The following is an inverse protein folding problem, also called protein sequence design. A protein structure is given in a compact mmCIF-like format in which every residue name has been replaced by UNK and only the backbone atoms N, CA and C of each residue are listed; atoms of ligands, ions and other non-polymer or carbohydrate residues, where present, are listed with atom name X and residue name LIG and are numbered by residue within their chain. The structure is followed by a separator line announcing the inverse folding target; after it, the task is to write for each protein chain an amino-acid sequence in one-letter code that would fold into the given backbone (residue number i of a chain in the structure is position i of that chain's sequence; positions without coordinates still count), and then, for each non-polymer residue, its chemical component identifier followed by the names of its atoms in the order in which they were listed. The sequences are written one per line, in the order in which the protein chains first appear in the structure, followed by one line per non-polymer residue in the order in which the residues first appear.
data_IF_690495740093
#
_entry.id   IF_690495740093
#
_cell.length_a   1.000
_cell.length_b   1.000
_cell.length_c   1.000
_cell.angle_alpha   90.00
_cell.angle_beta   90.00
_cell.angle_gamma   90.00
#
_symmetry.space_group_name_H-M   'P 1'
#
loop_
_entity.id
_entity.type
_entity.pdbx_description
1 polymer ?
#
# COMPACT_ATOMS: atom_id res chain seq x y z
N UNK A 1 -40.88 33.01 34.60
CA UNK A 1 -40.92 33.98 33.38
C UNK A 1 -39.28 33.64 33.95
N UNK A 2 -38.39 34.26 34.60
CA UNK A 2 -36.59 33.80 34.48
C UNK A 2 -36.42 32.65 34.37
N UNK A 3 -36.94 31.72 34.73
CA UNK A 3 -36.30 30.48 34.81
C UNK A 3 -36.77 29.55 33.11
N UNK A 4 -37.29 29.96 32.33
CA UNK A 4 -37.42 30.06 31.11
C UNK A 4 -36.39 30.62 30.41
N UNK A 5 -35.90 31.82 30.45
CA UNK A 5 -34.97 32.53 29.87
C UNK A 5 -33.57 32.10 30.24
N UNK A 6 -33.52 31.09 31.24
CA UNK A 6 -32.24 30.37 31.52
C UNK A 6 -32.05 29.57 30.89
N UNK A 7 -33.16 28.42 30.60
CA UNK A 7 -33.25 27.14 29.79
C UNK A 7 -32.74 27.57 28.56
N UNK A 8 -33.13 28.55 27.62
CA UNK A 8 -32.94 28.96 26.39
C UNK A 8 -31.60 29.71 26.48
N UNK A 9 -31.13 30.05 27.46
CA UNK A 9 -29.52 30.36 27.34
C UNK A 9 -28.80 29.18 27.49
N UNK A 10 -28.76 28.30 28.55
CA UNK A 10 -28.35 26.72 28.20
C UNK A 10 -28.23 26.31 26.93
N UNK A 11 -29.36 25.81 26.35
CA UNK A 11 -29.99 25.54 25.35
C UNK A 11 -28.73 26.15 24.12
N UNK A 12 -28.84 27.53 23.89
CA UNK A 12 -27.95 28.24 23.00
C UNK A 12 -26.45 27.85 23.38
N UNK A 13 -25.93 28.06 24.50
CA UNK A 13 -24.53 27.80 25.00
C UNK A 13 -24.32 25.91 24.08
N UNK A 14 -24.99 25.50 24.85
CA UNK A 14 -24.80 23.86 24.48
C UNK A 14 -24.64 23.41 22.76
N UNK A 15 -25.63 24.01 22.29
CA UNK A 15 -25.38 24.22 20.34
C UNK A 15 -24.21 24.54 19.76
N UNK A 16 -23.53 25.83 20.75
CA UNK A 16 -22.28 26.79 20.28
C UNK A 16 -21.33 25.26 20.72
N UNK A 17 -21.39 24.84 21.88
CA UNK A 17 -20.72 24.19 22.48
C UNK A 17 -20.79 22.80 21.43
N UNK A 18 -21.47 21.80 21.40
CA UNK A 18 -21.52 21.22 20.42
C UNK A 18 -20.88 21.26 18.71
N UNK A 19 -21.25 22.94 18.47
CA UNK A 19 -20.54 23.04 17.16
C UNK A 19 -18.99 22.85 17.08
N UNK A 20 -18.80 23.72 18.11
CA UNK A 20 -17.04 23.68 18.65
C UNK A 20 -16.79 22.66 19.14
N UNK A 21 -17.26 21.49 19.46
CA UNK A 21 -16.62 19.83 19.32
C UNK A 21 -16.40 19.31 18.28
N UNK A 22 -17.67 19.54 17.50
CA UNK A 22 -17.58 19.08 15.88
C UNK A 22 -16.58 19.67 15.02
N UNK A 23 -15.90 21.20 15.59
CA UNK A 23 -14.67 21.43 14.57
C UNK A 23 -15.41 22.30 13.85
N UNK A 24 -16.85 22.67 13.60
CA UNK A 24 -17.15 23.93 13.10
C UNK A 24 -16.35 25.11 13.54
N UNK A 25 -15.59 25.49 12.37
CA UNK A 25 -15.25 27.03 12.74
C UNK A 25 -15.68 27.96 12.55
N UNK A 26 -15.61 29.17 12.50
CA UNK A 26 -17.11 30.58 12.53
C UNK A 26 -16.63 30.53 11.32
N UNK A 27 -17.35 30.19 9.92
CA UNK A 27 -17.65 30.22 8.83
C UNK A 27 -18.62 31.72 8.72
N UNK A 28 -18.21 32.66 9.07
CA UNK A 28 -18.62 33.83 8.71
C UNK A 28 -19.04 34.11 6.89
N UNK A 29 -19.62 34.77 6.39
CA UNK A 29 -19.52 34.82 4.99
C UNK A 29 -18.48 35.60 4.41
N UNK A 30 -17.79 35.20 3.44
CA UNK A 30 -16.82 35.75 3.05
C UNK A 30 -14.95 35.44 3.83
N UNK A 31 -15.22 34.46 5.28
CA UNK A 31 -14.40 34.23 6.17
C UNK A 31 -13.64 32.26 4.99
N UNK A 32 -12.17 32.32 5.40
CA UNK A 32 -11.42 31.35 4.69
C UNK A 32 -11.95 29.53 5.88
N UNK A 33 -12.63 28.92 5.63
CA UNK A 33 -13.74 27.92 5.66
C UNK A 33 -12.28 27.32 6.27
N UNK A 34 -12.44 25.98 7.03
CA UNK A 34 -11.55 25.46 7.71
C UNK A 34 -11.17 24.45 6.73
N UNK A 35 -11.48 23.93 5.43
CA UNK A 35 -10.99 23.11 4.52
C UNK A 35 -10.12 23.60 3.74
N UNK A 36 -9.73 24.85 4.23
CA UNK A 36 -8.56 25.55 3.79
C UNK A 36 -7.27 25.21 4.33
N UNK A 37 -7.40 25.13 5.80
CA UNK A 37 -6.24 24.66 6.29
C UNK A 37 -6.12 23.25 6.55
N UNK A 38 -7.45 22.32 6.88
CA UNK A 38 -6.84 20.71 6.62
C UNK A 38 -7.29 20.65 4.80
N UNK A 39 -6.04 20.10 4.45
CA UNK A 39 -5.90 19.48 3.31
C UNK A 39 -5.94 18.01 3.83
N UNK A 40 -7.45 17.20 3.57
CA UNK A 40 -7.21 15.84 3.86
C UNK A 40 -5.62 14.81 2.99
N UNK A 41 -4.93 14.65 4.16
CA UNK A 41 -3.56 13.72 3.85
C UNK A 41 -4.28 12.72 3.41
N UNK A 42 -3.76 12.22 1.74
CA UNK A 42 -3.67 10.71 1.56
C UNK A 42 -3.52 10.03 1.72
N UNK A 43 -4.54 9.06 2.82
CA UNK A 43 -3.81 8.14 3.60
C UNK A 43 -3.39 6.76 2.62
N UNK A 44 -1.99 6.88 1.73
CA UNK A 44 -1.48 5.95 1.03
C UNK A 44 -1.67 4.62 2.00
N UNK A 45 -2.19 3.25 1.56
CA UNK A 45 -2.35 2.08 2.55
C UNK A 45 -0.52 2.19 3.47
N UNK A 46 -0.38 1.94 4.74
CA UNK A 46 0.75 1.60 5.03
C UNK A 46 1.46 0.39 4.91
N UNK A 47 0.63 -0.48 4.31
CA UNK A 47 1.10 -1.74 4.22
C UNK A 47 1.84 -1.84 2.81
N UNK A 48 1.82 -1.10 1.97
CA UNK A 48 2.25 -0.58 0.09
C UNK A 48 3.89 -1.18 0.54
N UNK A 49 4.62 -0.07 1.07
CA UNK A 49 6.20 -0.20 1.53
C UNK A 49 6.76 -1.55 1.71
N UNK A 50 6.10 -2.11 2.81
CA UNK A 50 6.77 -3.66 3.64
C UNK A 50 6.13 -4.37 2.27
N UNK A 51 4.79 -4.85 1.37
CA UNK A 51 5.01 -5.37 0.30
C UNK A 51 5.47 -5.01 -0.67
N UNK A 52 6.17 -3.85 -1.19
CA UNK A 52 7.16 -3.86 -2.25
C UNK A 52 8.01 -4.30 -1.90
N UNK A 53 8.47 -4.41 -0.48
CA UNK A 53 9.80 -5.02 -0.39
C UNK A 53 10.08 -6.35 -0.28
N UNK A 54 9.09 -7.46 0.03
CA UNK A 54 9.04 -8.43 0.13
C UNK A 54 8.74 -9.12 -1.44
N UNK A 55 8.21 -8.22 -2.59
CA UNK A 55 7.78 -8.61 -3.91
C UNK A 55 9.78 -8.79 -4.36
N UNK A 56 10.14 -7.30 -3.42
CA UNK A 56 11.30 -7.38 -4.33
C UNK A 56 12.50 -8.57 -3.98
N UNK A 57 12.33 -8.84 -3.06
CA UNK A 57 13.30 -9.94 -1.94
C UNK A 57 12.89 -10.85 -3.34
N UNK A 58 11.65 -11.59 -3.14
CA UNK A 58 11.19 -12.87 -4.04
C UNK A 58 11.66 -12.42 -5.61
N UNK A 59 11.75 -11.69 -5.83
CA UNK A 59 12.20 -11.57 -7.45
C UNK A 59 13.80 -11.49 -7.47
N UNK A 60 14.59 -11.16 -5.93
CA UNK A 60 15.75 -10.90 -6.02
C UNK A 60 16.43 -12.39 -6.32
N UNK A 61 15.53 -12.94 -5.08
CA UNK A 61 16.22 -14.54 -4.72
C UNK A 61 15.83 -15.72 -6.21
N UNK A 62 14.83 -15.26 -6.88
CA UNK A 62 14.38 -15.96 -8.07
C UNK A 62 15.96 -16.02 -8.94
N UNK A 63 16.31 -14.39 -9.21
CA UNK A 63 17.28 -14.41 -10.42
C UNK A 63 18.31 -14.68 -9.93
N UNK A 64 19.09 -14.23 -8.42
CA UNK A 64 20.47 -15.02 -8.34
C UNK A 64 20.03 -16.85 -8.63
N UNK A 65 18.51 -17.33 -8.44
CA UNK A 65 18.68 -18.92 -8.79
C UNK A 65 19.08 -18.84 -9.96
N UNK A 66 18.25 -17.98 -11.49
CA UNK A 66 18.60 -18.21 -12.68
C UNK A 66 20.02 -17.81 -13.39
N UNK A 67 20.45 -17.05 -11.94
CA UNK A 67 22.19 -16.47 -13.05
C UNK A 67 22.92 -17.88 -12.17
N UNK A 68 22.71 -18.20 -11.57
CA UNK A 68 23.44 -19.71 -10.64
C UNK A 68 23.49 -20.88 -11.39
N UNK A 69 22.17 -21.41 -11.98
CA UNK A 69 21.88 -22.13 -12.45
C UNK A 69 22.27 -22.13 -13.99
N UNK A 70 21.92 -21.42 -14.59
CA UNK A 70 22.16 -20.85 -16.22
C UNK A 70 20.83 -21.54 -16.96
N UNK A 71 20.69 -20.51 -18.04
CA UNK A 71 18.83 -20.52 -18.72
C UNK A 71 19.01 -22.00 -19.12
N UNK A 72 19.51 -22.63 -19.68
CA UNK A 72 19.24 -24.24 -20.25
C UNK A 72 18.79 -25.00 -19.03
N UNK A 73 19.59 -25.12 -18.04
CA UNK A 73 19.12 -25.51 -16.49
C UNK A 73 18.16 -25.73 -15.91
N UNK A 74 17.84 -24.02 -15.92
CA UNK A 74 16.42 -23.32 -15.24
C UNK A 74 15.13 -23.78 -15.80
N UNK A 75 15.42 -23.67 -17.10
CA UNK A 75 14.02 -24.37 -17.98
C UNK A 75 14.09 -25.71 -17.29
N UNK A 76 14.83 -26.71 -17.73
CA UNK A 76 14.72 -28.02 -17.54
C UNK A 76 13.50 -28.52 -16.13
N UNK A 77 14.55 -27.54 -14.98
CA UNK A 77 13.73 -27.73 -13.87
C UNK A 77 11.96 -27.38 -13.69
N UNK A 78 12.06 -26.28 -14.46
CA UNK A 78 10.68 -25.92 -14.33
C UNK A 78 10.23 -26.67 -15.03
N UNK A 79 10.45 -27.53 -15.92
CA UNK A 79 9.43 -28.05 -17.28
C UNK A 79 8.95 -29.94 -15.97
N UNK A 80 10.19 -29.99 -15.88
CA UNK A 80 10.36 -31.42 -14.52
C UNK A 80 9.04 -30.56 -13.61
N UNK A 81 9.02 -29.57 -12.67
CA UNK A 81 8.36 -29.33 -11.46
C UNK A 81 6.56 -29.33 -12.43
N UNK A 82 6.72 -28.58 -13.39
CA UNK A 82 5.20 -28.79 -14.04
C UNK A 82 4.71 -30.11 -14.37
N UNK A 83 5.34 -30.81 -15.18
CA UNK A 83 5.66 -32.29 -15.00
C UNK A 83 4.83 -33.00 -13.41
N UNK A 84 5.32 -32.50 -12.60
CA UNK A 84 5.18 -33.24 -11.70
C UNK A 84 3.66 -32.82 -11.05
N UNK A 85 2.91 -33.76 -9.95
CA UNK A 85 1.96 -33.02 -9.17
C UNK A 85 1.73 -32.79 -7.42
N UNK A 86 0.52 -32.13 -7.71
CA UNK A 86 0.42 -31.08 -6.37
C UNK A 86 1.37 -29.86 -6.32
N UNK A 87 1.71 -29.68 -5.40
CA UNK A 87 2.08 -28.64 -5.07
C UNK A 87 3.15 -28.02 -5.48
N UNK A 88 4.34 -29.11 -6.16
CA UNK A 88 5.00 -29.06 -6.98
C UNK A 88 4.94 -28.19 -8.48
N UNK A 89 3.91 -28.39 -8.96
CA UNK A 89 2.95 -28.22 -9.85
C UNK A 89 3.11 -26.70 -10.10
N UNK A 90 2.43 -26.30 -8.92
CA UNK A 90 1.78 -24.71 -8.38
C UNK A 90 2.88 -24.14 -8.56
N UNK A 91 4.63 -24.56 -7.33
CA UNK A 91 5.97 -24.17 -7.95
C UNK A 91 6.39 -23.95 -8.96
N UNK A 92 6.49 -24.74 -10.20
CA UNK A 92 6.72 -24.72 -11.73
C UNK A 92 5.66 -23.80 -12.54
N UNK A 93 4.71 -23.26 -12.18
CA UNK A 93 3.79 -21.95 -12.92
C UNK A 93 4.85 -20.83 -12.32
N UNK A 94 4.61 -20.61 -11.08
CA UNK A 94 5.27 -18.99 -10.27
C UNK A 94 6.93 -19.41 -10.91
N UNK A 95 7.07 -20.54 -11.08
CA UNK A 95 8.87 -20.22 -11.98
C UNK A 95 8.71 -20.07 -12.81
N UNK A 96 8.46 -19.75 -13.71
CA UNK A 96 8.79 -19.74 -15.18
C UNK A 96 9.24 -18.30 -15.41
N UNK A 97 10.12 -18.41 -16.12
CA UNK A 97 11.23 -16.94 -17.00
C UNK A 97 10.16 -16.38 -17.41
N UNK A 98 9.61 -15.70 -16.34
CA UNK A 98 8.96 -13.95 -16.02
C UNK A 98 9.95 -13.11 -17.51
N UNK A 99 9.39 -11.93 -18.03
CA UNK A 99 10.10 -11.15 -18.58
C UNK A 99 10.43 -10.05 -17.60
N UNK A 100 10.39 -9.89 -16.32
CA UNK A 100 10.34 -9.42 -15.22
C UNK A 100 11.62 -9.70 -14.67
N UNK A 101 12.40 -11.11 -14.47
CA UNK A 101 13.34 -12.21 -13.98
C UNK A 101 14.17 -12.00 -15.15
N UNK A 102 13.82 -12.02 -16.23
CA UNK A 102 14.94 -11.80 -17.55
C UNK A 102 15.64 -10.17 -17.44
N UNK A 103 15.18 -9.19 -16.84
CA UNK A 103 15.44 -8.07 -16.83
C UNK A 103 16.50 -7.71 -15.70
N UNK A 104 15.70 -8.73 -14.94
CA UNK A 104 16.60 -8.85 -13.50
C UNK A 104 17.56 -9.27 -13.32
N UNK A 105 17.58 -10.62 -14.02
CA UNK A 105 18.97 -10.97 -14.00
C UNK A 105 19.70 -10.33 -15.10
N UNK A 106 19.78 -9.87 -16.34
CA UNK A 106 20.35 -8.75 -16.59
C UNK A 106 21.45 -7.79 -16.12
N UNK A 107 20.15 -7.01 -15.36
CA UNK A 107 21.04 -6.41 -14.25
C UNK A 107 22.03 -6.62 -13.11
N UNK A 108 21.75 -8.03 -12.61
CA UNK A 108 22.57 -8.77 -11.16
C UNK A 108 23.15 -8.56 -12.22
N UNK A 109 23.73 -9.77 -13.12
CA UNK A 109 24.71 -9.75 -14.32
C UNK A 109 25.84 -8.37 -14.32
N UNK A 110 25.47 -6.83 -14.74
CA UNK A 110 26.19 -6.27 -14.72
C UNK A 110 26.50 -5.18 -13.92
N UNK A 111 25.96 -5.96 -12.86
CA UNK A 111 26.58 -5.50 -10.95
C UNK A 111 27.62 -6.44 -10.56
N UNK A 112 27.86 -7.59 -11.15
CA UNK A 112 28.23 -8.43 -10.49
C UNK A 112 29.97 -8.88 -11.58
N UNK A 113 29.89 -7.92 -13.09
CA UNK A 113 31.20 -8.32 -13.78
C UNK A 113 30.91 -6.81 -13.87
#
# INVERSE_FOLDING_TARGET
MADQDLTDFYERVARIEKARAQGFGFEAEGTLGRSHYYRPTRRTPRIIGPLFVVIACFFAVKAAMHQEVGDALYRQRVDQMQASSGIERLGGIIMQADPVTLWLSRQLGALLH
#
